data_IF_306350895867
#
_entry.id   IF_306350895867
#
_cell.length_a   1.000
_cell.length_b   1.000
_cell.length_c   1.000
_cell.angle_alpha   90.00
_cell.angle_beta   90.00
_cell.angle_gamma   90.00
#
_symmetry.space_group_name_H-M   'P 1'
#
loop_
_entity.id
_entity.type
_entity.pdbx_description
1 polymer ?
#
# COMPACT_ATOMS: atom_id res chain seq x y z
N UNK A 1 15.79 3.13 -15.99
CA UNK A 1 16.45 2.75 -14.71
C UNK A 1 14.88 3.20 -14.01
N UNK A 2 14.52 1.75 -13.44
CA UNK A 2 13.36 2.82 -12.44
C UNK A 2 13.84 3.40 -11.30
N UNK A 3 12.78 4.28 -10.88
CA UNK A 3 12.60 5.12 -9.46
C UNK A 3 12.89 4.04 -8.77
N UNK A 4 14.05 4.92 -7.86
CA UNK A 4 14.32 4.19 -6.53
C UNK A 4 13.44 4.35 -5.79
N UNK A 5 12.95 3.00 -4.76
CA UNK A 5 11.95 3.27 -3.81
C UNK A 5 12.55 3.08 -2.25
N UNK A 6 12.38 3.96 -1.74
CA UNK A 6 12.68 3.88 -0.23
C UNK A 6 11.36 3.82 0.54
N UNK A 7 12.23 3.89 1.95
CA UNK A 7 11.45 4.16 3.25
C UNK A 7 11.41 6.13 3.41
N UNK A 8 10.17 5.89 3.94
CA UNK A 8 10.08 7.40 4.42
C UNK A 8 10.32 7.19 5.67
N UNK A 9 11.40 8.42 6.08
CA UNK A 9 11.68 8.94 7.27
C UNK A 9 11.50 9.74 7.94
N UNK A 10 11.88 10.58 7.00
CA UNK A 10 11.66 12.22 7.28
C UNK A 10 10.12 13.15 7.11
N UNK A 11 10.28 14.60 8.01
CA UNK A 11 9.29 15.26 7.86
C UNK A 11 8.43 15.74 6.52
N UNK A 12 9.48 15.63 5.44
CA UNK A 12 9.32 15.77 4.09
C UNK A 12 8.82 14.95 3.37
N UNK A 13 9.37 13.46 3.81
CA UNK A 13 8.94 11.98 3.24
C UNK A 13 7.45 12.09 3.56
N UNK A 14 7.16 12.56 4.56
CA UNK A 14 5.59 12.75 5.42
C UNK A 14 4.59 13.58 4.72
N UNK A 15 4.90 14.87 4.45
CA UNK A 15 4.58 15.77 3.15
C UNK A 15 4.50 15.13 1.92
N UNK A 16 5.25 14.42 1.92
CA UNK A 16 5.39 13.90 -0.07
C UNK A 16 4.30 12.70 -0.07
N UNK A 17 4.29 12.04 1.14
CA UNK A 17 3.69 11.07 1.76
C UNK A 17 1.61 11.44 1.40
N UNK A 18 2.10 12.66 2.10
CA UNK A 18 0.40 12.79 2.93
C UNK A 18 -0.16 13.56 1.20
N UNK A 19 0.71 14.30 0.43
CA UNK A 19 0.10 14.81 -0.92
C UNK A 19 0.22 13.62 -1.67
N UNK A 20 0.73 12.90 -1.83
CA UNK A 20 -0.04 11.42 -2.89
C UNK A 20 -0.85 11.05 -2.36
N UNK A 21 -1.45 10.41 -1.14
CA UNK A 21 -2.58 9.81 -0.65
C UNK A 21 -3.91 11.08 -0.46
N UNK A 22 -3.48 12.50 -0.62
CA UNK A 22 -4.41 12.93 -0.88
C UNK A 22 -5.21 12.94 -2.57
N UNK A 23 -4.19 13.13 -3.08
CA UNK A 23 -4.22 12.92 -4.61
C UNK A 23 -5.23 12.04 -5.17
N UNK A 24 -4.36 10.79 -4.25
CA UNK A 24 -5.54 9.42 -4.70
C UNK A 24 -6.88 9.59 -4.52
N UNK A 25 -7.14 10.17 -3.44
CA UNK A 25 -8.40 10.44 -2.61
C UNK A 25 -9.45 11.40 -3.80
N UNK A 26 -8.83 12.61 -4.24
CA UNK A 26 -9.31 13.37 -5.02
C UNK A 26 -9.59 12.66 -6.37
N UNK A 27 -8.96 11.97 -7.12
CA UNK A 27 -8.61 11.50 -8.58
C UNK A 27 -10.15 10.74 -8.34
N UNK A 28 -10.17 9.85 -7.03
CA UNK A 28 -11.31 8.47 -7.25
C UNK A 28 -13.08 9.86 -6.32
N UNK A 29 -12.45 10.69 -6.45
CA UNK A 29 -13.58 11.87 -5.87
C UNK A 29 -14.35 10.79 -4.46
N UNK A 30 -12.85 10.58 -3.59
CA UNK A 30 -13.03 10.18 -2.10
C UNK A 30 -13.14 11.50 -0.96
N UNK A 31 -13.42 11.23 -0.22
CA UNK A 31 -13.76 12.61 0.83
C UNK A 31 -11.81 12.09 1.48
N UNK A 32 -11.14 13.69 2.06
CA UNK A 32 -9.89 13.41 2.31
C UNK A 32 -9.45 14.49 2.93
N UNK A 33 -8.99 14.14 3.68
CA UNK A 33 -8.82 15.69 5.34
C UNK A 33 -7.86 16.49 4.85
N UNK A 34 -6.87 16.03 3.77
CA UNK A 34 -6.09 17.07 3.37
C UNK A 34 -4.97 16.92 3.40
N UNK A 35 -3.70 16.85 2.74
CA UNK A 35 -1.97 16.90 2.69
C UNK A 35 -1.64 17.07 4.22
N UNK A 36 -2.04 17.91 4.83
CA UNK A 36 -1.58 18.22 6.21
C UNK A 36 -1.46 17.14 7.11
N UNK A 37 -2.86 16.97 7.09
CA UNK A 37 -3.76 16.17 8.05
C UNK A 37 -3.27 14.58 8.05
N UNK A 38 -2.85 14.34 6.63
CA UNK A 38 -2.47 13.02 6.06
C UNK A 38 -0.87 12.55 6.31
N UNK A 39 0.00 13.56 6.69
CA UNK A 39 0.94 14.22 6.53
C UNK A 39 1.40 13.41 8.23
N UNK A 40 0.50 14.28 8.86
CA UNK A 40 0.40 14.33 9.97
C UNK A 40 -0.22 12.65 10.95
N UNK A 41 -0.63 11.90 9.82
CA UNK A 41 -0.99 10.81 10.40
C UNK A 41 -0.51 9.66 9.98
N UNK A 42 0.43 9.89 8.42
CA UNK A 42 1.23 8.93 8.29
C UNK A 42 2.66 8.98 9.65
N UNK A 43 3.21 10.37 9.98
CA UNK A 43 4.01 10.37 11.38
C UNK A 43 3.50 9.60 12.32
N UNK A 44 2.75 9.51 12.78
CA UNK A 44 1.92 9.46 13.97
C UNK A 44 2.31 7.20 13.97
N UNK A 45 1.23 6.79 12.96
CA UNK A 45 1.62 5.28 12.02
C UNK A 45 2.84 4.78 12.24
N UNK A 46 4.20 5.49 11.76
CA UNK A 46 5.14 5.30 11.20
C UNK A 46 5.95 5.27 12.52
N UNK A 47 5.60 6.17 13.86
CA UNK A 47 6.22 6.07 14.95
C UNK A 47 6.00 4.94 15.85
N UNK A 48 4.61 4.51 15.54
CA UNK A 48 3.97 3.30 16.26
C UNK A 48 4.78 1.80 16.10
N UNK A 49 5.54 1.82 14.66
CA UNK A 49 6.53 1.26 14.72
C UNK A 49 5.42 -0.17 13.63
N UNK A 50 4.29 0.11 13.54
CA UNK A 50 3.67 -1.34 12.63
C UNK A 50 3.01 -0.65 11.76
N UNK A 51 3.63 0.31 10.62
CA UNK A 51 3.56 0.92 9.65
C UNK A 51 4.45 1.72 8.88
N UNK A 52 5.20 0.92 8.00
CA UNK A 52 6.00 1.92 7.25
C UNK A 52 5.40 2.02 5.82
N UNK A 53 5.86 3.70 5.25
CA UNK A 53 5.91 4.03 3.84
C UNK A 53 6.83 3.86 3.43
N UNK A 54 6.77 3.47 2.06
CA UNK A 54 7.34 3.61 1.08
C UNK A 54 7.24 4.65 -0.04
N UNK A 55 8.41 5.14 -0.85
CA UNK A 55 8.31 5.86 -1.69
C UNK A 55 9.09 5.85 -2.51
N UNK A 56 8.79 6.12 -3.72
CA UNK A 56 9.50 5.91 -5.45
C UNK A 56 9.39 7.45 -6.28
N UNK A 57 11.16 7.61 -6.03
CA UNK A 57 11.64 8.95 -6.92
C UNK A 57 12.09 9.44 -6.04
N UNK A 58 13.01 10.59 -6.37
CA UNK A 58 13.68 11.27 -5.74
C UNK A 58 12.94 12.89 -5.25
N UNK A 59 11.75 13.51 -6.31
CA UNK A 59 10.54 13.57 -5.76
C UNK A 59 9.52 12.76 -6.12
N UNK A 60 8.68 12.39 -5.05
CA UNK A 60 8.39 11.06 -4.51
C UNK A 60 6.89 11.12 -6.19
N UNK A 61 6.75 9.93 -6.38
CA UNK A 61 5.78 10.14 -7.47
C UNK A 61 4.60 8.85 -7.28
N UNK A 62 4.92 7.73 -6.54
CA UNK A 62 4.38 6.89 -5.65
C UNK A 62 4.36 6.77 -4.53
N UNK A 63 3.61 6.06 -3.35
CA UNK A 63 3.33 6.30 -2.50
C UNK A 63 2.75 4.57 -2.31
N UNK A 64 3.37 3.60 -1.22
CA UNK A 64 3.03 2.54 -0.46
C UNK A 64 2.55 2.45 0.91
N UNK A 65 1.81 1.90 1.37
CA UNK A 65 1.45 2.25 3.53
C UNK A 65 1.43 0.58 3.45
N UNK A 66 2.09 0.29 4.34
CA UNK A 66 1.92 -1.10 4.77
C UNK A 66 1.86 -1.28 6.04
N UNK A 67 0.87 -2.00 6.51
CA UNK A 67 0.19 -2.38 7.83
C UNK A 67 0.37 -3.71 8.32
N UNK A 68 1.46 -3.53 9.81
CA UNK A 68 1.92 -4.71 10.19
C UNK A 68 1.32 -5.07 11.67
N UNK A 69 0.57 -6.42 11.77
CA UNK A 69 0.32 -6.94 13.28
C UNK A 69 0.35 -8.44 13.49
N UNK A 70 0.77 -8.86 14.29
CA UNK A 70 1.20 -10.18 14.87
C UNK A 70 0.06 -11.02 14.28
N UNK A 71 1.06 -12.39 13.70
CA UNK A 71 -0.40 -13.39 13.34
C UNK A 71 -0.89 -14.27 13.96
N UNK A 72 -2.00 -14.13 13.97
CA UNK A 72 -2.39 -15.76 14.97
C UNK A 72 -1.97 -16.86 14.43
N UNK A 73 -2.00 -17.44 13.39
CA UNK A 73 -1.36 -19.21 13.14
C UNK A 73 -0.33 -18.78 12.96
N UNK A 74 0.75 -18.42 13.12
CA UNK A 74 2.05 -18.04 12.92
C UNK A 74 2.77 -17.24 14.22
N UNK A 75 4.35 -17.39 14.58
CA UNK A 75 4.86 -16.30 15.07
C UNK A 75 5.23 -15.37 14.39
N UNK A 76 5.51 -15.20 13.36
CA UNK A 76 5.31 -14.17 12.56
C UNK A 76 4.14 -12.99 12.43
N UNK A 77 4.48 -12.03 11.37
CA UNK A 77 3.70 -11.03 11.56
C UNK A 77 2.88 -11.05 10.08
N UNK A 78 1.55 -10.80 9.98
CA UNK A 78 0.62 -10.14 9.00
C UNK A 78 1.32 -8.82 8.28
N UNK A 79 1.11 -8.89 7.14
CA UNK A 79 1.27 -7.19 6.48
C UNK A 79 0.09 -7.00 5.49
N UNK A 80 -0.59 -6.05 5.81
CA UNK A 80 -1.91 -5.81 4.85
C UNK A 80 -1.04 -4.30 4.12
N UNK A 81 -1.47 -4.46 2.76
CA UNK A 81 -0.58 -3.22 2.15
C UNK A 81 -2.35 -2.30 1.89
N UNK A 82 -2.04 -1.10 2.51
CA UNK A 82 -3.24 -0.32 2.93
C UNK A 82 -3.64 0.22 2.10
N UNK A 83 -2.37 0.80 0.76
CA UNK A 83 -3.10 1.82 0.54
C UNK A 83 -1.48 1.74 -0.91
N UNK A 84 -1.44 1.85 -1.70
CA UNK A 84 -0.64 2.12 -3.34
C UNK A 84 -1.41 3.15 -3.82
N UNK A 85 -0.58 3.87 -4.43
CA UNK A 85 -0.82 4.75 -5.23
C UNK A 85 0.17 5.23 -6.35
N UNK A 86 0.33 5.67 -7.69
CA UNK A 86 1.37 6.58 -8.47
C UNK A 86 0.41 7.09 -9.25
N UNK A 87 1.35 8.15 -9.81
CA UNK A 87 0.61 9.50 -9.96
C UNK A 87 0.08 9.35 -11.17
N UNK A 88 -1.12 9.62 -12.06
CA UNK A 88 -1.25 9.32 -13.53
C UNK A 88 0.21 9.14 -14.24
N UNK A 89 0.32 10.54 -14.34
CA UNK A 89 2.03 10.51 -15.82
C UNK A 89 2.86 9.89 -15.69
N UNK A 90 2.77 8.71 -14.39
CA UNK A 90 4.08 7.83 -14.42
C UNK A 90 3.74 6.71 -14.26
N UNK A 91 1.96 6.02 -14.49
CA UNK A 91 1.56 4.91 -14.85
C UNK A 91 2.16 4.32 -15.91
N UNK A 92 2.36 2.65 -16.35
CA UNK A 92 2.75 2.01 -17.33
C UNK A 92 3.79 2.38 -17.20
N UNK A 93 5.08 2.08 -16.62
CA UNK A 93 5.95 2.35 -16.64
C UNK A 93 6.82 1.43 -15.94
N UNK A 94 5.93 0.23 -14.96
CA UNK A 94 6.78 -0.34 -14.27
C UNK A 94 7.27 0.43 -12.65
N UNK A 95 6.55 1.60 -12.36
CA UNK A 95 6.46 2.05 -10.75
C UNK A 95 6.29 1.26 -9.92
N UNK A 96 4.73 1.16 -9.72
CA UNK A 96 3.70 -0.25 -9.26
C UNK A 96 4.43 -1.29 -8.56
N UNK A 97 4.73 -1.60 -9.80
CA UNK A 97 6.08 -3.35 -10.20
C UNK A 97 6.94 -2.91 -8.60
N UNK A 98 7.32 -2.10 -9.24
CA UNK A 98 8.85 -1.66 -8.33
C UNK A 98 8.60 -1.64 -7.04
N UNK A 99 7.43 -0.66 -6.39
CA UNK A 99 7.13 -0.30 -5.32
C UNK A 99 6.39 -1.83 -4.55
N UNK A 100 5.95 -2.59 -4.78
CA UNK A 100 5.51 -3.93 -4.75
C UNK A 100 6.42 -4.74 -4.72
N UNK A 101 7.14 -5.20 -4.88
CA UNK A 101 8.76 -6.00 -5.41
C UNK A 101 9.41 -5.61 -3.84
N UNK A 102 9.58 -4.02 -3.69
CA UNK A 102 10.28 -3.31 -2.56
C UNK A 102 9.38 -3.58 -0.91
N UNK A 103 8.12 -3.68 -1.21
CA UNK A 103 7.14 -3.45 -0.40
C UNK A 103 6.87 -5.37 0.65
N UNK A 104 7.05 -6.41 -0.63
CA UNK A 104 7.48 -7.99 -0.30
C UNK A 104 8.55 -8.13 0.08
N UNK A 105 9.17 -7.64 -0.17
CA UNK A 105 10.88 -7.81 0.39
C UNK A 105 11.04 -7.24 1.85
N UNK A 106 10.44 -6.31 1.87
CA UNK A 106 9.92 -5.68 3.44
C UNK A 106 9.66 -6.05 3.92
N UNK A 107 8.06 -6.82 3.61
CA UNK A 107 7.49 -7.53 4.68
C UNK A 107 8.26 -9.19 4.91
N UNK A 108 9.21 -9.39 4.32
CA UNK A 108 9.64 -10.45 4.58
C UNK A 108 10.97 -10.40 5.49
N UNK A 109 12.12 -9.31 4.96
CA UNK A 109 12.92 -9.24 5.94
C UNK A 109 12.18 -8.88 7.54
N UNK A 110 10.63 -7.90 7.69
CA UNK A 110 10.16 -7.91 9.15
C UNK A 110 9.86 -9.26 9.68
N UNK A 111 9.81 -10.29 9.04
CA UNK A 111 9.42 -11.37 9.49
C UNK A 111 8.04 -11.69 8.93
N UNK A 112 7.72 -10.94 8.44
CA UNK A 112 6.14 -11.35 8.07
C UNK A 112 5.83 -12.57 6.78
N UNK A 113 4.79 -13.38 7.03
CA UNK A 113 4.94 -14.41 6.63
C UNK A 113 3.47 -14.75 5.70
N UNK A 114 2.50 -13.54 6.01
CA UNK A 114 1.45 -13.45 4.63
C UNK A 114 1.44 -11.90 4.30
N UNK A 115 1.01 -11.94 3.27
CA UNK A 115 0.13 -10.35 3.25
C UNK A 115 -1.00 -10.40 2.15
N UNK A 116 -1.65 -9.46 2.90
CA UNK A 116 -2.83 -9.11 1.69
C UNK A 116 -2.79 -7.62 1.22
N UNK A 117 -4.24 -7.50 0.21
CA UNK A 117 -4.39 -6.34 -0.66
C UNK A 117 -5.60 -6.31 -0.60
N UNK A 118 -6.46 -5.15 -0.35
CA UNK A 118 -7.74 -4.82 -1.29
C UNK A 118 -7.80 -4.65 -2.42
N UNK A 119 -8.88 -4.66 -3.37
CA UNK A 119 -8.62 -4.39 -4.64
C UNK A 119 -10.54 -3.95 -5.24
N UNK A 120 -10.78 -3.17 -5.89
CA UNK A 120 -11.99 -3.12 -6.81
C UNK A 120 -11.78 -4.24 -7.70
N UNK A 121 -13.18 -5.07 -8.13
CA UNK A 121 -13.11 -5.63 -9.53
C UNK A 121 -12.84 -5.07 -10.61
N UNK A 122 -13.44 -3.78 -10.87
CA UNK A 122 -13.14 -2.92 -12.01
C UNK A 122 -11.63 -2.67 -12.20
N UNK A 123 -10.39 -2.74 -10.89
CA UNK A 123 -9.55 -2.48 -11.22
C UNK A 123 -8.85 -3.43 -11.68
N UNK A 124 -9.30 -3.47 -13.11
CA UNK A 124 -8.14 -4.62 -14.14
C UNK A 124 -6.52 -4.34 -13.72
N UNK A 125 -6.08 -3.34 -13.65
CA UNK A 125 -4.57 -2.99 -13.97
C UNK A 125 -4.03 -3.69 -13.12
N UNK A 126 -4.56 -3.03 -11.67
CA UNK A 126 -3.97 -3.64 -10.47
C UNK A 126 -4.01 -4.82 -9.73
N UNK A 127 -5.57 -5.77 -10.26
CA UNK A 127 -5.47 -6.63 -10.29
C UNK A 127 -4.29 -7.43 -10.83
N UNK A 128 -4.42 -7.56 -11.99
CA UNK A 128 -3.30 -7.87 -13.09
C UNK A 128 -1.86 -8.05 -12.25
N UNK A 129 -1.24 -6.62 -11.79
CA UNK A 129 -0.06 -6.78 -11.20
C UNK A 129 0.23 -7.43 -9.96
N UNK A 130 -1.16 -7.76 -9.01
CA UNK A 130 -1.12 -8.60 -7.74
C UNK A 130 -1.02 -9.74 -8.10
N UNK A 131 -1.95 -10.27 -8.91
CA UNK A 131 -1.65 -11.90 -9.74
C UNK A 131 -0.36 -12.05 -10.54
N UNK A 132 0.20 -11.14 -11.17
CA UNK A 132 1.55 -11.49 -11.79
C UNK A 132 2.64 -11.67 -10.58
N UNK A 133 2.25 -11.01 -9.48
CA UNK A 133 3.24 -11.22 -8.38
C UNK A 133 2.82 -12.34 -7.52
N UNK A 134 2.08 -13.00 -7.23
CA UNK A 134 1.26 -14.30 -6.66
C UNK A 134 0.56 -14.23 -5.70
N UNK A 135 -0.40 -12.61 -5.74
CA UNK A 135 -1.08 -12.77 -5.13
C UNK A 135 -2.69 -13.44 -5.59
N UNK A 136 -3.69 -14.33 -4.71
CA UNK A 136 -4.68 -14.83 -5.68
C UNK A 136 -5.85 -14.11 -4.31
N UNK A 137 -6.87 -14.28 -5.06
CA UNK A 137 -8.34 -13.96 -4.21
C UNK A 137 -9.37 -15.35 -4.23
N UNK A 138 -8.07 -16.83 -4.92
CA UNK A 138 -9.21 -18.02 -5.02
C UNK A 138 -9.09 -18.72 -3.43
N UNK A 139 -9.70 -19.25 -2.89
CA UNK A 139 -9.93 -19.82 -1.44
C UNK A 139 -8.69 -21.16 -1.51
N UNK A 140 -8.90 -21.92 -2.76
CA UNK A 140 -8.60 -23.26 -3.18
C UNK A 140 -8.63 -23.03 -4.76
N UNK A 141 -8.14 -24.47 -5.28
CA UNK A 141 -8.08 -24.88 -6.42
C UNK A 141 -8.84 -24.88 -7.33
N UNK A 142 -10.11 -24.93 -6.68
CA UNK A 142 -11.56 -24.84 -7.33
C UNK A 142 -12.51 -23.76 -8.08
N UNK A 143 -11.41 -23.01 -7.42
CA UNK A 143 -11.71 -21.46 -7.92
C UNK A 143 -12.59 -20.41 -7.09
N UNK A 144 -12.98 -20.88 -5.75
CA UNK A 144 -13.99 -20.17 -4.87
C UNK A 144 -13.42 -18.72 -4.26
N UNK A 145 -13.84 -17.49 -4.72
CA UNK A 145 -13.94 -16.28 -4.82
C UNK A 145 -13.42 -16.07 -2.99
N UNK A 146 -12.59 -15.77 -2.38
CA UNK A 146 -12.46 -14.48 -1.27
C UNK A 146 -13.36 -12.95 -1.46
N UNK A 147 -14.03 -12.52 -0.54
CA UNK A 147 -14.56 -11.35 -0.68
C UNK A 147 -14.19 -10.22 0.60
N UNK A 148 -14.30 -9.12 0.06
CA UNK A 148 -13.60 -7.94 1.53
C UNK A 148 -14.94 -7.68 2.30
N UNK A 149 -15.22 -7.74 3.57
CA UNK A 149 -16.67 -6.92 3.71
C UNK A 149 -16.43 -6.00 4.46
N UNK A 150 -16.96 -4.57 4.66
CA UNK A 150 -16.58 -3.35 5.25
C UNK A 150 -18.10 -2.93 5.89
N UNK A 151 -17.95 -2.65 6.83
CA UNK A 151 -19.07 -1.82 7.63
C UNK A 151 -18.31 -0.41 7.81
N UNK A 152 -18.71 0.18 8.22
CA UNK A 152 -18.66 1.98 8.92
C UNK A 152 -19.40 1.97 10.19
N UNK A 153 -18.36 2.04 11.18
CA UNK A 153 -18.97 1.98 12.95
C UNK A 153 -19.23 2.97 13.26
N UNK A 154 -19.02 4.33 13.04
CA UNK A 154 -18.67 5.47 13.17
C UNK A 154 -20.68 5.69 13.29
N UNK A 155 -21.39 6.56 14.12
CA UNK A 155 -22.48 6.71 14.28
C UNK A 155 -22.88 8.19 13.72
#
# INVERSE_FOLDING_TARGET
>A
MGDEVRRATTDADMDAAGALLDAFNREFDDVTPGPAALAVRMRLLTDGGDTVVLLAGADPIAVAVLRFRLAIWSEGEECYLAELYVQPEHRGRGVGRSVMEAAISLARERGADWMEIGVDEPDVVARRLYESLGFTNKTDPSGAVMFVYERELRI
#
